data_IF_453559114078
#
_entry.id   IF_453559114078
#
_cell.length_a   1.000
_cell.length_b   1.000
_cell.length_c   1.000
_cell.angle_alpha   90.00
_cell.angle_beta   90.00
_cell.angle_gamma   90.00
#
_symmetry.space_group_name_H-M   'P 1'
#
loop_
_entity.id
_entity.type
_entity.pdbx_description
1 polymer ?
#
# COMPACT_ATOMS: atom_id res chain seq x y z
N UNK A 1 -5.59 3.63 22.85
CA UNK A 1 -4.29 3.73 22.27
C UNK A 1 -3.96 4.04 20.45
N UNK A 2 -3.55 4.81 20.48
CA UNK A 2 -3.66 5.35 18.62
C UNK A 2 -2.84 4.68 18.21
N UNK A 3 -3.46 3.67 17.21
CA UNK A 3 -2.55 3.00 16.09
C UNK A 3 -1.06 3.52 15.99
N UNK A 4 0.14 2.62 15.74
CA UNK A 4 1.53 2.68 15.51
C UNK A 4 1.58 3.25 14.30
N UNK A 5 2.51 4.42 13.85
CA UNK A 5 2.88 4.80 12.53
C UNK A 5 2.97 3.95 11.84
N UNK A 6 1.98 3.82 10.75
CA UNK A 6 1.98 2.96 9.31
C UNK A 6 1.48 1.43 9.57
N UNK A 7 0.74 1.44 10.71
CA UNK A 7 0.23 0.48 11.19
C UNK A 7 -1.02 -0.07 10.03
N UNK A 8 -2.28 0.44 9.58
CA UNK A 8 -3.00 0.65 8.39
C UNK A 8 -2.73 -0.10 7.16
N UNK A 9 -1.32 0.28 6.72
CA UNK A 9 -1.00 -0.23 5.12
C UNK A 9 -0.37 -1.44 5.38
N UNK A 10 0.48 -1.63 6.42
CA UNK A 10 1.01 -2.87 6.87
C UNK A 10 -0.17 -3.97 7.31
N UNK A 11 -1.02 -3.82 7.99
CA UNK A 11 -2.49 -4.29 8.31
C UNK A 11 -3.03 -5.15 7.25
N UNK A 12 -2.67 -4.44 5.97
CA UNK A 12 -3.53 -4.54 4.43
C UNK A 12 -2.64 -5.00 3.82
N UNK A 13 -1.85 -4.65 3.94
CA UNK A 13 -0.50 -5.74 3.22
C UNK A 13 0.08 -6.63 3.81
N UNK A 14 -0.79 -7.26 4.95
CA UNK A 14 -0.50 -8.88 5.50
C UNK A 14 -1.92 -9.18 5.07
N UNK A 15 -2.99 -8.61 5.16
CA UNK A 15 -4.29 -9.22 5.05
C UNK A 15 -4.53 -9.65 3.23
N UNK A 16 -3.27 -8.81 2.18
CA UNK A 16 -3.26 -9.09 1.13
C UNK A 16 -2.16 -10.02 0.57
N UNK A 17 -0.83 -10.35 0.96
CA UNK A 17 -0.45 -11.80 1.15
C UNK A 17 -0.85 -12.55 1.37
N UNK A 18 -1.58 -12.51 3.11
CA UNK A 18 -2.48 -14.19 3.32
C UNK A 18 -3.43 -14.87 2.21
N UNK A 19 -3.59 -13.86 1.43
CA UNK A 19 -4.80 -14.27 0.15
C UNK A 19 -3.78 -14.66 -1.42
N UNK A 20 -2.38 -15.00 -1.06
CA UNK A 20 -1.59 -15.00 -2.43
C UNK A 20 -1.25 -16.72 -2.41
N UNK A 21 -1.42 -16.88 -3.78
CA UNK A 21 -0.07 -18.24 -3.64
C UNK A 21 0.70 -18.69 -2.97
N UNK A 22 1.39 -17.40 -2.84
CA UNK A 22 2.65 -17.68 -2.10
C UNK A 22 2.80 -18.22 -0.76
N UNK A 23 1.44 -17.78 -0.02
CA UNK A 23 1.34 -18.15 1.24
C UNK A 23 0.40 -19.69 1.47
N UNK A 24 -0.54 -19.43 0.21
CA UNK A 24 -1.56 -20.45 0.61
C UNK A 24 -1.27 -22.21 -0.21
N UNK A 25 -0.64 -21.41 -1.43
CA UNK A 25 0.10 -22.68 -1.97
C UNK A 25 1.42 -23.37 -1.66
N UNK A 26 2.77 -22.27 -1.59
CA UNK A 26 3.96 -22.46 -1.29
C UNK A 26 4.01 -22.67 0.17
N UNK A 27 3.46 -21.98 1.30
CA UNK A 27 3.57 -22.11 2.45
C UNK A 27 4.42 -21.85 3.12
N UNK A 28 5.17 -20.23 2.40
CA UNK A 28 6.08 -19.08 2.76
C UNK A 28 5.41 -17.90 3.56
N UNK A 29 6.45 -17.51 4.50
CA UNK A 29 5.75 -16.44 5.80
C UNK A 29 5.90 -15.12 4.47
N UNK A 30 4.79 -14.30 4.94
CA UNK A 30 4.77 -12.74 3.87
C UNK A 30 5.87 -12.51 4.02
N UNK A 31 6.80 -12.61 4.96
CA UNK A 31 8.24 -11.66 4.81
C UNK A 31 8.97 -12.11 3.81
N UNK A 32 8.75 -13.72 3.68
CA UNK A 32 9.42 -14.34 2.37
C UNK A 32 9.22 -13.96 1.25
N UNK A 33 7.07 -13.84 0.84
CA UNK A 33 6.32 -12.98 0.08
C UNK A 33 7.36 -11.78 -0.53
N UNK A 34 7.69 -11.15 0.58
CA UNK A 34 8.51 -9.68 0.06
C UNK A 34 9.45 -10.08 -0.65
N UNK A 35 10.25 -11.30 -0.63
CA UNK A 35 11.39 -11.36 -1.25
C UNK A 35 11.27 -11.35 -2.93
N UNK A 36 10.40 -11.79 -3.52
CA UNK A 36 10.02 -11.55 -4.60
C UNK A 36 8.76 -11.17 -5.04
N UNK A 37 8.43 -9.49 -4.82
CA UNK A 37 7.21 -9.23 -5.45
C UNK A 37 6.97 -8.65 -6.37
N UNK A 38 7.56 -8.89 -7.27
CA UNK A 38 7.08 -8.95 -8.58
C UNK A 38 5.80 -10.11 -9.02
N UNK A 39 6.25 -10.97 -8.29
CA UNK A 39 5.09 -12.48 -8.67
C UNK A 39 3.85 -12.63 -7.91
N UNK A 40 3.96 -11.40 -6.54
CA UNK A 40 2.51 -10.96 -6.06
C UNK A 40 1.44 -10.17 -7.45
N UNK A 41 0.28 -10.34 -6.91
CA UNK A 41 -0.98 -9.32 -7.49
C UNK A 41 -0.85 -8.42 -7.52
N UNK A 42 -0.60 -7.56 -8.17
CA UNK A 42 -0.68 -5.87 -9.00
C UNK A 42 -1.75 -5.06 -7.20
N UNK A 43 -2.23 -5.84 -6.86
CA UNK A 43 -2.90 -5.31 -5.53
C UNK A 43 -2.02 -4.81 -4.03
N UNK A 44 -1.41 -6.48 -4.37
CA UNK A 44 -0.36 -6.89 -3.27
C UNK A 44 1.00 -5.42 -3.34
N UNK A 45 1.55 -5.34 -4.87
CA UNK A 45 2.24 -4.52 -4.91
C UNK A 45 1.75 -2.76 -4.72
N UNK A 46 0.98 -2.87 -4.63
CA UNK A 46 0.84 -1.25 -4.60
C UNK A 46 0.53 -1.11 -3.33
N UNK A 47 0.41 -1.88 -2.32
CA UNK A 47 0.12 -1.64 -0.93
C UNK A 47 2.22 -2.22 -0.31
N UNK A 48 2.64 -2.49 -0.85
CA UNK A 48 3.92 -3.27 -0.47
C UNK A 48 4.71 -1.52 -0.78
N UNK A 49 4.22 -0.96 -1.89
CA UNK A 49 4.87 0.57 -2.85
C UNK A 49 4.23 1.63 -1.21
N UNK A 50 2.79 1.90 -0.95
CA UNK A 50 2.22 2.19 0.35
C UNK A 50 2.51 2.62 1.60
N UNK A 51 3.47 0.89 1.85
CA UNK A 51 4.45 1.03 2.90
C UNK A 51 5.10 1.64 3.21
N UNK A 52 6.07 1.36 2.03
CA UNK A 52 7.51 1.92 1.59
C UNK A 52 7.63 3.48 1.73
N UNK A 53 6.53 4.36 1.20
CA UNK A 53 5.90 5.51 1.20
C UNK A 53 6.19 6.00 2.61
N UNK A 54 4.83 5.19 3.52
CA UNK A 54 4.76 5.73 4.76
C UNK A 54 6.06 5.57 5.43
N UNK A 55 6.50 4.41 5.48
CA UNK A 55 8.22 4.24 6.70
C UNK A 55 9.00 5.82 5.59
N UNK A 56 9.27 5.91 4.68
CA UNK A 56 9.79 6.99 4.15
C UNK A 56 9.06 8.20 4.70
N UNK A 57 8.71 8.41 4.81
CA UNK A 57 7.92 9.74 5.13
C UNK A 57 7.91 9.68 6.64
N UNK A 58 8.44 8.58 7.95
CA UNK A 58 8.97 8.78 9.20
C UNK A 58 10.30 9.01 9.44
N UNK A 59 10.78 8.68 8.22
CA UNK A 59 12.23 8.52 8.27
C UNK A 59 12.74 9.90 7.63
N UNK A 60 12.31 10.33 7.16
CA UNK A 60 12.40 12.28 6.06
C UNK A 60 11.39 13.24 6.59
N UNK A 61 12.38 13.67 7.97
CA UNK A 61 12.07 14.95 8.83
C UNK A 61 11.37 15.96 7.62
N UNK A 62 11.68 16.05 6.28
CA UNK A 62 11.11 17.30 5.52
C UNK A 62 10.08 16.87 5.15
N UNK A 63 9.65 15.79 4.64
CA UNK A 63 8.50 15.29 4.41
C UNK A 63 7.11 15.18 5.71
N UNK A 64 7.44 15.22 7.12
CA UNK A 64 6.83 14.90 8.19
C UNK A 64 5.67 16.73 7.92
N UNK A 65 6.47 17.75 7.66
CA UNK A 65 6.01 19.33 7.00
C UNK A 65 4.75 19.32 6.08
N UNK A 66 4.87 18.78 5.16
CA UNK A 66 4.08 19.15 4.04
C UNK A 66 2.57 17.30 4.26
N UNK A 67 2.91 16.37 5.07
CA UNK A 67 1.99 15.58 5.16
C UNK A 67 2.70 14.68 4.06
N UNK A 68 2.82 13.16 4.14
CA UNK A 68 2.09 11.90 3.29
C UNK A 68 1.10 12.10 2.59
N UNK A 69 -0.18 13.26 2.30
CA UNK A 69 -1.14 13.28 1.93
C UNK A 69 -0.38 13.80 0.13
N UNK A 70 -1.04 12.12 -0.53
CA UNK A 70 -1.99 12.73 -1.42
C UNK A 70 -2.88 13.85 -0.96
N UNK A 71 -2.65 14.69 -1.24
CA UNK A 71 -3.64 16.04 -1.60
C UNK A 71 -5.13 15.34 -1.51
N UNK A 72 -5.86 15.68 -1.01
CA UNK A 72 -7.45 15.16 -0.71
C UNK A 72 -7.55 15.58 -2.54
N UNK A 73 -7.01 16.83 -3.01
CA UNK A 73 -7.35 16.90 -4.72
C UNK A 73 -6.82 15.86 -4.91
N UNK A 74 -5.76 15.15 -5.26
CA UNK A 74 -4.90 14.44 -5.64
C UNK A 74 -6.21 13.23 -5.73
N UNK A 75 -6.63 13.09 -4.43
CA UNK A 75 -7.38 11.50 -4.97
C UNK A 75 -8.36 11.79 -5.09
N UNK A 76 -9.00 13.17 -5.24
CA UNK A 76 -10.70 13.77 -5.67
C UNK A 76 -10.18 13.76 -7.35
N UNK A 77 -9.02 14.30 -7.68
CA UNK A 77 -8.85 14.12 -9.47
C UNK A 77 -8.76 12.65 -9.89
N UNK A 78 -8.34 11.58 -9.03
CA UNK A 78 -7.85 10.13 -9.22
C UNK A 78 -9.98 9.49 -9.51
N UNK A 79 -10.67 9.53 -8.68
CA UNK A 79 -11.95 9.34 -8.06
C UNK A 79 -12.50 10.05 -9.20
N UNK A 80 -12.36 11.58 -9.95
CA UNK A 80 -13.07 12.15 -11.10
C UNK A 80 -12.71 11.72 -12.31
N UNK A 81 -11.91 10.58 -12.35
CA UNK A 81 -11.01 10.28 -13.75
C UNK A 81 -11.60 8.99 -13.67
N UNK A 82 -12.50 8.34 -12.68
CA UNK A 82 -12.98 6.88 -13.01
C UNK A 82 -14.45 7.26 -12.76
N UNK A 83 -14.99 8.60 -13.26
CA UNK A 83 -17.09 8.36 -12.71
C UNK A 83 -16.40 8.70 -14.63
N UNK A 84 -15.59 9.84 -15.07
CA UNK A 84 -15.76 10.25 -16.73
C UNK A 84 -15.45 9.08 -17.67
N UNK A 85 -15.17 7.49 -17.01
CA UNK A 85 -14.85 6.54 -18.25
C UNK A 85 -16.27 5.34 -18.21
N UNK A 86 -17.48 5.93 -17.41
CA UNK A 86 -18.48 5.05 -17.49
C UNK A 86 -19.55 6.26 -18.44
N UNK A 87 -19.68 7.58 -18.32
CA UNK A 87 -20.37 8.13 -19.63
C UNK A 87 -19.65 8.44 -20.81
N UNK A 88 -19.52 7.26 -21.78
CA UNK A 88 -19.48 7.40 -23.15
C UNK A 88 -19.85 6.15 -23.51
#
# INVERSE_FOLDING_TARGET
>A
MPPRACQIPRDELIACLLRTDCVLKEGKTPAECLKTPRELPIQCQHLIARLSDCKKGMLDMRRRFKGNHLSEEAKARARARGLNMFIS
#
